data_IF_586937584633
#
_entry.id   IF_586937584633
#
_cell.length_a   1.000
_cell.length_b   1.000
_cell.length_c   1.000
_cell.angle_alpha   90.00
_cell.angle_beta   90.00
_cell.angle_gamma   90.00
#
_symmetry.space_group_name_H-M   'P 1'
#
loop_
_entity.id
_entity.type
_entity.pdbx_description
1 polymer ?
#
# COMPACT_ATOMS: atom_id res chain seq x y z
N UNK A 1 -64.63 24.55 -26.57
CA UNK A 1 -65.65 23.96 -25.52
C UNK A 1 -65.42 23.34 -24.82
N UNK A 2 -66.03 23.53 -23.23
CA UNK A 2 -66.12 23.13 -21.96
C UNK A 2 -66.99 22.13 -21.76
N UNK A 3 -66.73 20.76 -21.15
CA UNK A 3 -67.55 19.92 -20.24
C UNK A 3 -66.85 19.79 -19.13
N UNK A 4 -67.43 20.33 -18.04
CA UNK A 4 -66.85 19.49 -16.65
C UNK A 4 -68.55 18.71 -16.60
N UNK A 5 -68.18 17.78 -15.76
CA UNK A 5 -68.71 16.52 -15.11
C UNK A 5 -68.03 15.77 -13.82
N UNK A 6 -67.91 15.88 -12.91
CA UNK A 6 -68.26 15.79 -11.34
C UNK A 6 -68.38 14.32 -10.99
N UNK A 7 -67.83 13.97 -9.54
CA UNK A 7 -68.49 13.08 -8.40
C UNK A 7 -67.24 12.35 -8.22
N UNK A 8 -66.91 12.75 -6.72
CA UNK A 8 -66.17 11.50 -5.43
C UNK A 8 -65.85 10.29 -5.41
N UNK A 9 -65.27 9.97 -5.03
CA UNK A 9 -64.35 8.73 -4.44
C UNK A 9 -63.44 8.89 -3.58
N UNK A 10 -63.31 9.22 -2.44
CA UNK A 10 -62.65 8.65 -1.27
C UNK A 10 -62.26 7.08 -1.29
N UNK A 11 -60.42 6.39 -1.42
CA UNK A 11 -59.86 5.57 -1.25
C UNK A 11 -58.86 6.04 -1.10
N UNK A 12 -58.52 5.45 0.45
CA UNK A 12 -57.10 5.80 1.41
C UNK A 12 -56.48 4.95 0.38
N UNK A 13 -55.33 4.54 -0.20
CA UNK A 13 -54.18 3.90 -0.51
C UNK A 13 -52.82 3.89 0.46
N UNK A 14 -53.01 3.05 1.57
CA UNK A 14 -52.22 3.88 2.36
C UNK A 14 -50.80 2.49 1.84
N UNK A 15 -50.17 3.61 1.29
CA UNK A 15 -48.56 2.92 0.97
C UNK A 15 -47.88 2.84 1.83
N UNK A 16 -47.36 1.77 2.35
CA UNK A 16 -46.28 1.48 3.65
C UNK A 16 -45.52 1.43 2.77
N UNK A 17 -44.25 2.21 3.10
CA UNK A 17 -42.90 2.47 2.47
C UNK A 17 -42.11 2.08 3.80
N UNK A 18 -41.68 0.33 3.52
CA UNK A 18 -40.54 0.29 4.67
C UNK A 18 -39.32 0.68 4.44
N UNK A 19 -39.11 1.84 4.71
CA UNK A 19 -37.82 2.14 4.92
C UNK A 19 -37.03 0.87 5.33
N UNK A 20 -36.25 0.05 5.08
CA UNK A 20 -35.43 -0.52 5.52
C UNK A 20 -34.00 0.71 5.10
N UNK A 21 -33.62 0.98 6.33
CA UNK A 21 -32.63 2.07 6.92
C UNK A 21 -31.34 0.83 7.08
N UNK A 22 -30.79 -0.04 6.11
CA UNK A 22 -29.74 0.16 6.13
C UNK A 22 -28.53 0.75 6.61
N UNK A 23 -28.31 0.81 7.75
CA UNK A 23 -27.26 1.60 8.41
C UNK A 23 -25.78 1.65 8.31
N UNK A 24 -25.56 1.13 6.59
CA UNK A 24 -24.09 1.26 6.54
C UNK A 24 -23.38 2.41 7.50
N UNK A 25 -22.89 1.53 8.52
CA UNK A 25 -21.51 2.30 9.00
C UNK A 25 -20.93 2.74 8.42
N UNK A 26 -20.93 3.57 7.72
CA UNK A 26 -19.89 4.15 6.56
C UNK A 26 -18.24 4.60 7.30
N UNK A 27 -17.48 3.95 7.02
CA UNK A 27 -16.27 4.44 7.37
C UNK A 27 -15.53 5.78 7.35
N UNK A 28 -15.66 6.28 8.01
CA UNK A 28 -15.74 7.89 7.53
C UNK A 28 -14.40 7.90 7.18
N UNK A 29 -14.05 8.98 6.24
CA UNK A 29 -12.42 9.33 5.76
C UNK A 29 -11.48 9.98 6.87
N UNK A 30 -12.58 10.61 7.84
CA UNK A 30 -11.86 11.58 8.83
C UNK A 30 -11.34 10.39 10.06
N UNK A 31 -11.95 9.32 10.45
CA UNK A 31 -11.30 8.47 11.28
C UNK A 31 -9.85 8.38 11.02
N UNK A 32 -9.55 7.74 9.52
CA UNK A 32 -8.61 7.14 8.96
C UNK A 32 -7.68 8.52 9.26
N UNK A 33 -7.73 9.61 8.86
CA UNK A 33 -7.22 10.37 8.72
C UNK A 33 -6.09 11.30 10.47
N UNK A 34 -7.97 10.75 11.48
CA UNK A 34 -7.14 11.07 12.89
C UNK A 34 -5.57 10.14 13.39
N UNK A 35 -5.68 8.61 12.83
CA UNK A 35 -4.49 8.04 12.99
C UNK A 35 -3.40 8.08 12.73
N UNK A 36 -3.13 8.77 11.82
CA UNK A 36 -2.04 9.15 10.72
C UNK A 36 -1.61 11.08 11.12
N UNK A 37 -2.04 11.60 12.11
CA UNK A 37 -1.83 13.26 12.27
C UNK A 37 -1.26 13.14 13.22
N UNK A 38 -0.19 13.85 12.59
CA UNK A 38 1.43 13.89 13.79
C UNK A 38 2.25 13.17 13.00
N UNK A 39 2.02 12.47 12.01
CA UNK A 39 3.08 11.65 11.21
C UNK A 39 3.66 12.13 10.14
N UNK A 40 3.68 13.58 9.68
CA UNK A 40 4.34 13.83 8.55
C UNK A 40 5.70 13.86 8.38
N UNK A 41 6.28 14.04 9.43
CA UNK A 41 7.97 14.53 9.92
C UNK A 41 8.51 13.09 9.75
N UNK A 42 7.78 11.69 10.29
CA UNK A 42 8.43 10.37 10.19
C UNK A 42 8.02 10.00 8.75
N UNK A 43 6.96 10.63 7.90
CA UNK A 43 6.95 10.25 6.65
C UNK A 43 7.96 10.47 5.68
N UNK A 44 8.08 11.93 5.93
CA UNK A 44 9.65 12.22 5.05
C UNK A 44 10.96 11.66 5.49
N UNK A 45 10.79 11.45 6.98
CA UNK A 45 12.47 10.60 7.77
C UNK A 45 12.32 9.09 7.01
N UNK A 46 11.33 8.47 6.87
CA UNK A 46 11.21 6.61 5.89
C UNK A 46 11.28 7.17 4.69
N UNK A 47 10.76 8.08 4.04
CA UNK A 47 11.28 8.10 2.66
C UNK A 47 12.25 8.48 2.19
N UNK A 48 13.29 9.59 3.24
CA UNK A 48 15.10 10.39 2.64
C UNK A 48 15.51 8.86 3.15
N UNK A 49 15.10 7.60 3.56
CA UNK A 49 15.92 5.95 4.16
C UNK A 49 17.24 5.98 2.14
N UNK A 50 18.44 6.23 2.34
CA UNK A 50 19.48 6.05 1.39
C UNK A 50 19.36 4.19 0.86
N UNK A 51 18.20 3.66 1.69
CA UNK A 51 18.17 1.99 0.95
C UNK A 51 17.08 1.83 0.14
N UNK A 52 16.34 3.02 0.38
CA UNK A 52 15.01 3.02 -1.34
C UNK A 52 15.87 3.62 -2.43
N UNK A 53 16.96 4.32 -2.23
CA UNK A 53 17.63 4.44 -3.39
C UNK A 53 19.08 3.77 -4.02
N UNK A 54 19.09 2.84 -3.24
CA UNK A 54 20.13 1.58 -3.13
C UNK A 54 19.35 0.81 -4.22
N UNK A 55 20.40 0.64 -5.53
CA UNK A 55 19.57 -0.29 -6.46
C UNK A 55 20.58 -1.18 -7.10
N UNK A 56 20.61 -2.20 -7.74
CA UNK A 56 21.49 -3.24 -8.42
C UNK A 56 22.11 -2.25 -9.55
N UNK A 57 23.24 -2.52 -10.17
CA UNK A 57 24.02 -1.36 -11.86
C UNK A 57 22.77 -2.06 -12.69
N UNK A 58 22.49 -0.99 -13.56
CA UNK A 58 21.73 -1.18 -14.44
C UNK A 58 20.47 -1.30 -14.40
N UNK A 59 19.67 -1.14 -12.72
CA UNK A 59 18.16 -1.08 -12.58
C UNK A 59 18.55 0.77 -12.57
N UNK A 60 16.80 1.03 -12.98
CA UNK A 60 16.41 2.52 -13.35
C UNK A 60 14.90 2.34 -12.52
N UNK A 61 14.56 3.64 -12.30
CA UNK A 61 13.07 4.01 -11.70
C UNK A 61 12.40 3.59 -12.43
N UNK A 62 11.17 2.80 -12.21
CA UNK A 62 10.24 2.38 -13.62
C UNK A 62 9.28 3.66 -13.64
N UNK A 63 9.11 3.42 -14.84
CA UNK A 63 8.52 4.78 -15.69
C UNK A 63 6.74 5.22 -14.81
N UNK A 64 6.47 6.07 -14.04
CA UNK A 64 5.27 6.57 -14.17
C UNK A 64 5.38 6.28 -12.03
N UNK A 65 6.66 5.76 -11.64
CA UNK A 65 6.83 5.75 -10.37
C UNK A 65 8.18 6.69 -9.76
N UNK A 66 8.81 7.63 -10.80
CA UNK A 66 9.75 8.67 -10.55
C UNK A 66 9.63 9.20 -8.60
N UNK A 67 8.40 9.70 -8.17
CA UNK A 67 8.61 9.92 -7.10
C UNK A 67 8.57 8.69 -5.68
N UNK A 68 9.10 8.57 -4.59
CA UNK A 68 9.34 8.11 -3.53
C UNK A 68 7.28 7.76 -3.23
N UNK A 69 6.50 7.00 -3.43
CA UNK A 69 5.16 6.32 -2.62
C UNK A 69 5.62 6.35 -1.13
N UNK A 70 5.37 7.05 -0.31
CA UNK A 70 5.30 7.21 1.17
C UNK A 70 3.69 8.07 1.75
N UNK A 71 3.78 7.56 2.61
CA UNK A 71 2.33 8.31 3.26
C UNK A 71 2.08 7.32 4.48
N UNK A 72 1.33 6.95 5.71
CA UNK A 72 0.63 6.47 6.53
C UNK A 72 -0.49 5.55 6.03
N UNK A 73 -0.51 4.63 6.90
CA UNK A 73 -2.32 4.15 7.05
C UNK A 73 -1.92 3.40 8.34
N UNK A 74 -3.32 3.35 8.76
CA UNK A 74 -3.67 2.76 10.07
C UNK A 74 -4.77 1.41 9.73
N UNK A 75 -4.05 0.19 10.18
CA UNK A 75 -5.64 -1.15 10.95
C UNK A 75 -5.70 -1.60 11.46
N UNK A 76 -6.68 -1.75 12.57
CA UNK A 76 -6.54 -1.89 13.59
C UNK A 76 -6.71 -1.36 15.00
N UNK A 77 -5.53 0.05 15.06
CA UNK A 77 -5.46 0.55 15.83
C UNK A 77 -3.69 1.00 15.62
N UNK A 78 -3.20 0.14 15.04
CA UNK A 78 -1.87 -0.25 14.56
C UNK A 78 -1.45 1.04 13.14
N UNK A 79 -0.50 1.81 13.56
CA UNK A 79 0.06 3.24 12.96
C UNK A 79 1.08 2.68 12.12
N UNK A 80 0.90 2.19 10.87
CA UNK A 80 2.29 2.28 9.88
C UNK A 80 2.65 3.55 8.90
N UNK A 81 3.73 3.98 9.31
CA UNK A 81 4.43 4.66 8.14
C UNK A 81 5.13 4.09 7.03
N UNK A 82 4.85 4.72 5.70
CA UNK A 82 5.02 3.74 4.46
C UNK A 82 6.04 4.32 3.90
N UNK A 83 7.29 3.98 3.11
CA UNK A 83 7.80 4.43 1.89
C UNK A 83 8.56 3.02 0.73
N UNK A 84 8.02 3.32 -0.32
CA UNK A 84 8.35 2.62 -1.01
C UNK A 84 8.71 3.07 -2.72
N UNK A 85 9.21 2.00 -3.22
CA UNK A 85 9.78 2.54 -4.71
C UNK A 85 9.81 1.32 -5.76
N UNK A 86 9.69 1.58 -6.95
CA UNK A 86 9.89 0.59 -7.77
C UNK A 86 10.66 0.67 -8.90
N UNK A 87 11.15 -0.19 -9.58
CA UNK A 87 12.39 -0.33 -10.21
C UNK A 87 12.33 -0.97 -11.51
N UNK A 88 12.78 -1.20 -12.85
CA UNK A 88 12.94 -1.77 -13.89
C UNK A 88 14.21 -2.13 -13.61
N UNK A 89 14.38 -3.65 -14.18
CA UNK A 89 16.24 -3.73 -14.45
C UNK A 89 15.79 -5.50 -15.20
N UNK A 90 16.26 -4.88 -16.16
CA UNK A 90 16.45 -6.04 -17.39
C UNK A 90 17.47 -7.04 -16.71
N UNK A 91 17.97 -7.43 -15.70
CA UNK A 91 18.66 -8.58 -15.07
C UNK A 91 17.76 -9.73 -14.62
N UNK A 92 18.47 -10.28 -13.66
CA UNK A 92 18.00 -11.47 -13.00
C UNK A 92 17.03 -11.22 -11.10
N UNK A 93 16.60 -11.93 -10.78
CA UNK A 93 16.01 -12.20 -9.73
C UNK A 93 17.49 -12.48 -8.39
N UNK A 94 18.05 -13.01 -9.31
CA UNK A 94 18.93 -13.47 -8.36
C UNK A 94 20.58 -12.23 -7.74
N UNK A 95 20.58 -11.27 -8.68
CA UNK A 95 21.31 -10.39 -8.68
C UNK A 95 20.40 -9.09 -8.06
N UNK A 96 19.19 -8.76 -7.65
CA UNK A 96 18.45 -8.12 -7.03
C UNK A 96 18.44 -8.78 -5.59
N UNK A 97 18.35 -9.83 -5.61
CA UNK A 97 18.96 -10.57 -3.95
C UNK A 97 19.76 -10.93 -3.55
N UNK A 98 20.79 -10.73 -4.38
CA UNK A 98 22.47 -10.52 -4.04
C UNK A 98 22.70 -9.21 -3.03
N UNK A 99 22.44 -8.19 -4.19
CA UNK A 99 22.22 -7.18 -4.01
C UNK A 99 21.43 -6.46 -2.45
N UNK A 100 20.48 -6.44 -2.28
CA UNK A 100 19.90 -6.22 -1.15
C UNK A 100 19.96 -6.92 0.17
N UNK A 101 20.52 -8.43 0.38
CA UNK A 101 21.27 -8.70 1.07
C UNK A 101 22.33 -8.58 2.28
N UNK A 102 23.33 -7.73 0.50
CA UNK A 102 24.03 -7.07 1.13
C UNK A 102 24.07 -5.68 1.26
N UNK A 103 23.17 -5.19 0.91
CA UNK A 103 22.91 -3.56 1.05
C UNK A 103 21.92 -3.36 2.74
N UNK A 104 21.61 -4.15 2.62
CA UNK A 104 20.27 -4.51 4.00
C UNK A 104 21.37 -4.64 5.15
N UNK A 105 22.00 -5.51 5.24
CA UNK A 105 23.15 -5.88 6.02
C UNK A 105 24.35 -4.68 6.27
N UNK A 106 24.98 -4.37 5.54
CA UNK A 106 25.47 -3.10 5.64
C UNK A 106 25.19 -1.63 6.06
N UNK A 107 23.86 -1.25 6.22
CA UNK A 107 23.37 -0.51 6.34
C UNK A 107 22.42 -0.72 7.92
N UNK A 108 22.86 -1.63 8.56
CA UNK A 108 22.29 -2.31 9.52
C UNK A 108 21.03 -2.94 9.95
N UNK A 109 20.36 -3.68 8.76
CA UNK A 109 19.11 -4.52 8.64
C UNK A 109 19.68 -5.95 9.40
N UNK A 110 18.94 -6.66 10.11
CA UNK A 110 19.36 -7.95 10.03
C UNK A 110 17.81 -8.61 9.13
N UNK A 111 17.91 -9.83 8.64
CA UNK A 111 16.67 -10.57 8.10
C UNK A 111 16.26 -10.75 9.49
N UNK A 112 14.92 -10.86 8.86
CA UNK A 112 13.71 -11.09 9.80
C UNK A 112 13.60 -12.93 10.13
N UNK A 113 13.45 -13.16 11.60
CA UNK A 113 13.52 -14.32 12.28
C UNK A 113 12.53 -15.47 11.78
N UNK A 114 11.36 -15.23 10.92
CA UNK A 114 10.15 -15.63 10.82
C UNK A 114 10.44 -15.71 9.51
N UNK A 115 10.99 -15.00 8.73
CA UNK A 115 10.89 -15.08 7.18
C UNK A 115 11.54 -16.45 6.29
N UNK A 116 10.61 -17.09 5.29
CA UNK A 116 11.64 -17.54 4.65
C UNK A 116 13.01 -17.11 3.89
N UNK A 117 13.68 -18.36 4.07
CA UNK A 117 15.02 -17.55 3.73
C UNK A 117 15.06 -17.38 2.03
N UNK A 118 14.46 -17.73 1.15
CA UNK A 118 13.88 -16.83 -0.41
C UNK A 118 13.49 -15.57 0.09
N UNK A 119 13.10 -15.28 0.99
CA UNK A 119 12.21 -13.74 1.13
C UNK A 119 13.06 -12.88 1.56
N UNK A 120 13.19 -11.74 0.91
CA UNK A 120 13.27 -10.18 1.01
C UNK A 120 13.44 -9.40 2.14
N UNK A 121 12.76 -10.04 3.43
CA UNK A 121 12.33 -9.33 4.42
C UNK A 121 13.84 -8.96 5.88
N UNK A 122 13.57 -7.37 6.00
CA UNK A 122 14.74 -7.45 7.17
C UNK A 122 14.44 -6.21 7.84
N UNK A 123 15.03 -6.37 9.32
CA UNK A 123 14.45 -5.59 10.11
C UNK A 123 15.92 -4.57 10.59
N UNK A 124 14.83 -3.64 10.92
CA UNK A 124 15.86 -2.91 11.92
C UNK A 124 14.97 -1.74 12.81
N UNK A 125 15.26 -2.10 14.62
CA UNK A 125 14.45 -1.74 15.14
C UNK A 125 13.18 -1.78 15.07
N UNK A 126 12.09 -0.44 15.07
CA UNK A 126 10.60 -0.62 14.39
C UNK A 126 10.73 -0.52 13.13
N UNK A 127 11.37 -1.18 12.24
CA UNK A 127 11.03 -1.01 10.55
C UNK A 127 11.35 -2.05 10.20
N UNK A 128 10.87 -2.84 9.02
CA UNK A 128 10.78 -3.47 8.12
C UNK A 128 11.12 -2.96 6.93
N UNK A 129 12.20 -3.55 6.22
CA UNK A 129 12.49 -3.62 4.84
C UNK A 129 12.00 -4.52 3.73
N UNK A 130 11.46 -4.51 3.17
CA UNK A 130 10.86 -5.66 2.01
C UNK A 130 11.20 -5.43 0.54
N UNK A 131 11.41 -6.42 -0.23
CA UNK A 131 11.97 -6.66 -1.96
C UNK A 131 10.88 -7.26 -2.33
N UNK A 132 9.83 -6.94 -3.21
CA UNK A 132 8.77 -7.83 -4.19
C UNK A 132 8.71 -7.50 -5.36
N UNK A 133 9.34 -8.89 -6.19
CA UNK A 133 9.39 -9.13 -7.62
C UNK A 133 8.19 -8.52 -8.03
N UNK A 134 7.80 -7.94 -9.02
CA UNK A 134 6.91 -7.43 -9.63
C UNK A 134 6.32 -8.83 -10.89
N UNK A 135 5.34 -9.61 -10.93
CA UNK A 135 4.81 -10.40 -11.40
C UNK A 135 3.17 -9.86 -12.24
N UNK A 136 3.06 -10.52 -13.30
CA UNK A 136 1.85 -9.65 -14.00
C UNK A 136 0.46 -9.48 -13.36
N UNK A 137 0.56 -11.04 -12.44
CA UNK A 137 -0.48 -11.31 -12.02
C UNK A 137 -0.43 -10.06 -10.17
N UNK A 138 0.85 -9.76 -9.99
CA UNK A 138 0.54 -8.86 -8.61
C UNK A 138 0.08 -7.50 -8.73
N UNK A 139 0.96 -7.05 -10.28
CA UNK A 139 0.40 -5.90 -10.83
C UNK A 139 -0.53 -5.36 -10.86
N UNK A 140 -1.54 -6.44 -11.18
CA UNK A 140 -3.09 -7.01 -12.12
C UNK A 140 -3.86 -6.51 -10.38
N UNK A 141 -3.62 -7.31 -9.47
CA UNK A 141 -4.13 -7.31 -7.89
C UNK A 141 -3.60 -5.77 -7.34
N UNK A 142 -2.81 -5.05 -7.46
CA UNK A 142 -2.00 -4.15 -7.02
C UNK A 142 -3.33 -2.36 -7.87
N UNK A 143 -3.60 -2.93 -8.93
CA UNK A 143 -3.99 -1.92 -9.60
C UNK A 143 -3.40 -1.28 -10.96
N UNK A 144 -1.79 -1.89 -10.86
CA UNK A 144 -1.26 -0.77 -11.81
C UNK A 144 -1.13 -1.78 -12.96
N UNK A 145 -1.95 -2.47 -13.62
CA UNK A 145 -2.14 -2.42 -14.63
C UNK A 145 -0.91 -3.33 -15.81
N UNK A 146 -1.06 -3.32 -17.42
CA UNK A 146 0.06 -3.79 -17.62
C UNK A 146 1.21 -2.73 -17.95
N UNK A 147 2.37 -3.64 -17.34
CA UNK A 147 3.68 -2.84 -16.94
C UNK A 147 4.85 -4.03 -17.89
N UNK A 148 4.75 -3.41 -19.08
CA UNK A 148 5.96 -4.28 -19.63
C UNK A 148 7.47 -4.14 -19.25
N UNK A 149 7.78 -2.79 -18.85
CA UNK A 149 8.65 -2.16 -18.03
C UNK A 149 9.34 -2.62 -17.10
N UNK A 150 8.16 -2.94 -16.10
CA UNK A 150 8.56 -4.04 -14.47
C UNK A 150 8.37 -5.72 -14.78
N UNK A 151 8.04 -5.98 -16.11
CA UNK A 151 8.07 -7.95 -16.41
C UNK A 151 8.99 -8.62 -17.00
N UNK A 152 9.46 -6.85 -18.25
CA UNK A 152 10.26 -7.65 -19.13
C UNK A 152 11.72 -7.62 -18.60
N UNK A 153 11.96 -8.43 -17.67
CA UNK A 153 13.33 -8.99 -16.37
C UNK A 153 12.79 -9.13 -14.91
N UNK A 154 13.80 -8.42 -13.97
CA UNK A 154 13.26 -8.60 -12.74
C UNK A 154 13.05 -7.15 -12.23
N UNK A 155 11.87 -6.94 -12.73
CA UNK A 155 11.44 -5.46 -11.91
C UNK A 155 10.94 -5.90 -10.19
N UNK A 156 10.74 -4.82 -9.57
CA UNK A 156 11.02 -5.44 -8.20
C UNK A 156 10.22 -3.99 -7.98
N UNK A 157 9.85 -3.78 -6.10
CA UNK A 157 9.43 -3.13 -5.87
C UNK A 157 10.29 -3.10 -4.20
N UNK A 158 10.87 -2.11 -3.68
CA UNK A 158 11.45 -2.12 -2.43
C UNK A 158 10.64 -1.16 -1.46
N UNK A 159 10.21 -1.34 -0.02
CA UNK A 159 9.38 -0.61 0.44
C UNK A 159 9.66 -1.15 1.99
N UNK A 160 9.66 0.44 3.01
CA UNK A 160 10.29 0.30 4.50
C UNK A 160 8.77 0.35 5.33
N UNK A 161 8.35 0.04 6.08
CA UNK A 161 7.70 -0.12 6.69
C UNK A 161 7.79 0.41 8.10
N UNK A 162 7.71 1.59 8.64
CA UNK A 162 7.75 2.22 9.87
C UNK A 162 6.37 1.68 10.82
N UNK A 163 6.93 1.36 12.50
CA UNK A 163 5.70 1.26 13.05
C UNK A 163 5.57 2.30 14.56
N UNK A 164 4.69 2.85 14.98
CA UNK A 164 4.53 3.70 16.37
C UNK A 164 4.72 2.88 17.04
N UNK A 165 4.39 1.59 17.20
CA UNK A 165 4.27 0.74 18.65
C UNK A 165 4.80 -1.34 18.16
N UNK A 166 6.13 -1.64 18.51
CA UNK A 166 6.07 -2.98 18.43
C UNK A 166 6.04 -3.60 19.45
N UNK A 167 4.46 -4.05 19.39
CA UNK A 167 3.52 -4.93 20.23
C UNK A 167 3.50 -6.06 19.47
N UNK A 168 3.58 -6.09 18.07
CA UNK A 168 3.51 -7.33 17.21
C UNK A 168 5.25 -7.50 16.97
N UNK A 169 5.52 -8.47 16.09
CA UNK A 169 6.48 -8.78 15.31
C UNK A 169 6.59 -7.49 14.17
N UNK A 170 7.56 -7.15 14.16
CA UNK A 170 8.37 -6.49 12.83
C UNK A 170 8.51 -7.28 11.89
N UNK A 171 7.61 -7.60 10.93
CA UNK A 171 7.68 -8.56 10.00
C UNK A 171 7.45 -8.39 8.57
N UNK A 172 7.28 -8.60 7.83
CA UNK A 172 6.60 -8.91 6.61
C UNK A 172 6.50 -10.22 6.22
#
# INVERSE_FOLDING_TARGET
MTLRIGITGRASLLLTTMLTASTLTACTPLDLARYCEGTASRVRETAALDILDSRPAGASVAQGFEEVDAGCWADSGDIVVYADRWYAFPGTRSEVTAHYRSAALRDGWGPASEAPSTDLCFVKGTMSLWIVFATAERLAEDGLGHRPDLTTGAGYSIGVDSYEHSGGATGC
#
